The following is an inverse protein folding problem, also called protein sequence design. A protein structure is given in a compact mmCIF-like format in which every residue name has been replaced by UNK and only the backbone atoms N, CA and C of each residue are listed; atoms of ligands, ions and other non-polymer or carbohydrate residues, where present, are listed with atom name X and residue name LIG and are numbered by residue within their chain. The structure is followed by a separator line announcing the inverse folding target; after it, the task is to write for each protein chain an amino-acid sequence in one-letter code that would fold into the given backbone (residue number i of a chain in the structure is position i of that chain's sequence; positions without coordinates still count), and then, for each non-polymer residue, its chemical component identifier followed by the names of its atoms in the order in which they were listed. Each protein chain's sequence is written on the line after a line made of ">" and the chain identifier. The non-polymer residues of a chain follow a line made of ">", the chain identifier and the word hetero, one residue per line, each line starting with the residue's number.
data_IF_708414295202
#
_entry.id   IF_708414295202
#
_cell.length_a   1.000
_cell.length_b   1.000
_cell.length_c   1.000
_cell.angle_alpha   90.00
_cell.angle_beta   90.00
_cell.angle_gamma   90.00
#
_symmetry.space_group_name_H-M   'P 1'
#
loop_
_entity.id
_entity.type
_entity.pdbx_description
1 polymer ?
#
# COMPACT_ATOMS: atom_id res chain seq x y z
N UNK A 1 -36.21 -32.65 51.93
CA UNK A 1 -35.96 -33.25 50.66
C UNK A 1 -35.60 -31.83 49.59
N UNK A 2 -34.46 -31.36 49.70
CA UNK A 2 -34.09 -30.56 48.74
C UNK A 2 -33.33 -30.70 47.41
N UNK A 3 -33.72 -30.11 46.59
CA UNK A 3 -33.58 -30.33 44.92
C UNK A 3 -32.89 -29.15 44.72
N UNK A 4 -31.34 -29.45 44.55
CA UNK A 4 -29.99 -28.68 44.37
C UNK A 4 -30.42 -28.24 42.72
N UNK A 5 -30.91 -27.59 42.22
CA UNK A 5 -30.70 -26.97 40.49
C UNK A 5 -29.12 -26.52 40.66
N UNK A 6 -28.75 -27.39 39.61
CA UNK A 6 -27.11 -27.04 39.20
C UNK A 6 -27.36 -25.68 37.93
N UNK A 7 -27.54 -24.77 37.86
CA UNK A 7 -26.88 -23.66 37.05
C UNK A 7 -26.01 -23.97 36.70
N UNK A 8 -25.76 -24.68 35.56
CA UNK A 8 -24.95 -24.45 34.52
C UNK A 8 -24.70 -23.21 33.72
N UNK A 9 -24.09 -22.20 34.29
CA UNK A 9 -23.81 -21.13 33.38
C UNK A 9 -22.68 -21.48 32.53
N UNK A 10 -23.02 -21.48 30.87
CA UNK A 10 -22.37 -22.05 29.91
C UNK A 10 -21.37 -20.53 29.49
N UNK A 11 -20.66 -20.13 29.81
CA UNK A 11 -19.94 -18.98 29.64
C UNK A 11 -19.48 -18.99 28.12
N UNK A 12 -20.08 -18.91 27.11
CA UNK A 12 -20.00 -18.72 25.66
C UNK A 12 -18.63 -17.88 25.37
N UNK A 13 -17.30 -18.02 25.53
CA UNK A 13 -16.30 -16.92 25.11
C UNK A 13 -16.37 -16.51 23.55
N UNK A 14 -17.32 -15.64 23.24
CA UNK A 14 -17.14 -15.31 21.73
C UNK A 14 -15.95 -14.21 21.32
N UNK A 15 -14.71 -15.08 21.16
CA UNK A 15 -13.40 -14.11 20.63
C UNK A 15 -13.61 -13.85 19.37
N UNK A 16 -13.85 -12.21 19.79
CA UNK A 16 -13.76 -11.80 18.89
C UNK A 16 -12.28 -11.68 18.38
N UNK A 17 -12.14 -12.00 16.89
CA UNK A 17 -10.85 -12.43 16.05
C UNK A 17 -10.70 -10.55 15.39
N UNK A 18 -10.11 -9.83 16.62
CA UNK A 18 -9.96 -8.56 16.11
C UNK A 18 -8.97 -8.84 15.11
N UNK A 19 -9.56 -8.56 13.69
CA UNK A 19 -8.38 -8.49 12.17
C UNK A 19 -8.21 -6.99 12.30
N UNK A 20 -6.63 -7.25 13.12
CA UNK A 20 -5.80 -6.17 13.07
C UNK A 20 -5.73 -6.14 11.24
N UNK A 21 -6.91 -4.62 10.69
CA UNK A 21 -6.39 -4.28 9.40
C UNK A 21 -5.43 -3.54 8.87
N UNK A 22 -4.29 -4.12 8.61
CA UNK A 22 -2.97 -3.61 7.75
C UNK A 22 -3.93 -2.17 7.47
N UNK A 23 -3.39 -1.14 7.62
CA UNK A 23 -3.71 0.10 7.02
C UNK A 23 -3.07 -0.04 5.65
N UNK A 24 -3.37 -0.72 4.75
CA UNK A 24 -3.26 -0.93 3.63
C UNK A 24 -4.10 0.42 2.72
N UNK A 25 -3.11 1.12 1.82
CA UNK A 25 -4.09 2.04 1.72
C UNK A 25 -5.32 2.20 0.78
N UNK A 26 -6.04 3.06 0.57
CA UNK A 26 -7.42 2.78 -0.45
C UNK A 26 -7.64 1.68 -1.23
N UNK A 27 -6.34 1.93 -2.33
CA UNK A 27 -6.01 1.56 -3.68
C UNK A 27 -6.07 0.25 -3.50
N UNK A 28 -5.83 -0.96 -4.39
CA UNK A 28 -5.39 -2.17 -5.01
C UNK A 28 -4.42 -2.27 -4.84
N UNK A 29 -2.89 -2.85 -4.60
CA UNK A 29 -1.67 -3.18 -4.98
C UNK A 29 -1.70 -3.82 -6.09
N UNK A 30 -2.31 -4.91 -6.96
CA UNK A 30 -2.03 -5.14 -7.77
C UNK A 30 -2.20 -4.51 -8.83
N UNK A 31 -3.45 -4.19 -8.89
CA UNK A 31 -4.00 -3.09 -9.95
C UNK A 31 -2.85 -2.06 -10.20
N UNK A 32 -2.51 -1.27 -8.57
CA UNK A 32 -1.46 -0.30 -8.82
C UNK A 32 0.25 -0.74 -9.56
N UNK A 33 0.34 -2.30 -9.29
CA UNK A 33 1.64 -2.69 -9.56
C UNK A 33 1.60 -3.00 -11.54
N UNK A 34 0.52 -3.21 -11.93
CA UNK A 34 -0.12 -3.22 -13.23
C UNK A 34 0.45 -2.20 -13.53
N UNK A 35 -0.35 -0.90 -13.16
CA UNK A 35 -0.26 0.52 -13.80
C UNK A 35 1.04 1.61 -13.55
N UNK A 36 2.15 0.90 -12.55
CA UNK A 36 3.16 1.08 -12.37
C UNK A 36 3.98 0.91 -13.60
N UNK A 37 4.13 -1.09 -14.27
CA UNK A 37 4.54 -0.98 -14.84
C UNK A 37 4.13 -0.44 -16.20
N UNK A 38 3.20 -0.12 -16.94
CA UNK A 38 2.80 0.43 -17.86
C UNK A 38 3.00 1.70 -18.07
N UNK A 39 3.34 2.79 -17.12
CA UNK A 39 3.56 4.08 -16.96
C UNK A 39 4.65 4.41 -16.41
N UNK A 40 5.55 3.82 -15.09
CA UNK A 40 6.46 4.66 -14.32
C UNK A 40 7.46 3.55 -14.77
N UNK A 41 8.00 2.17 -15.51
CA UNK A 41 8.10 1.34 -15.91
C UNK A 41 10.16 1.85 -17.06
N UNK A 42 9.34 2.96 -17.38
CA UNK A 42 10.02 3.49 -18.54
C UNK A 42 11.12 4.19 -17.92
N UNK A 43 11.07 4.68 -16.72
CA UNK A 43 11.70 5.33 -15.83
C UNK A 43 12.19 4.75 -14.63
N UNK A 44 11.59 4.00 -13.98
CA UNK A 44 11.61 3.67 -12.63
C UNK A 44 11.75 2.19 -12.49
N UNK A 45 12.75 2.03 -11.85
CA UNK A 45 12.60 0.22 -11.52
C UNK A 45 11.31 0.46 -10.41
N UNK A 46 10.36 -0.85 -11.03
CA UNK A 46 9.10 -0.49 -10.12
C UNK A 46 8.82 -1.69 -9.46
N UNK A 47 9.87 -2.86 -8.99
CA UNK A 47 9.61 -4.20 -8.89
C UNK A 47 11.02 -4.22 -7.87
N UNK A 48 10.79 -4.92 -6.69
CA UNK A 48 12.29 -5.08 -5.79
C UNK A 48 13.24 -6.06 -6.23
N UNK A 49 13.07 -6.95 -7.44
CA UNK A 49 13.92 -7.59 -8.25
C UNK A 49 14.86 -6.87 -9.24
N UNK A 50 14.28 -5.72 -9.53
CA UNK A 50 15.09 -4.63 -10.66
C UNK A 50 15.95 -4.27 -9.42
N UNK A 51 17.17 -4.14 -10.09
CA UNK A 51 18.22 -3.84 -9.13
C UNK A 51 18.13 -2.22 -9.81
N UNK A 52 18.30 -1.96 -10.92
CA UNK A 52 18.39 -0.14 -11.37
C UNK A 52 17.42 0.11 -12.25
N UNK A 53 16.82 1.32 -12.18
CA UNK A 53 16.09 2.09 -13.20
C UNK A 53 16.82 2.25 -14.21
N UNK A 54 15.89 2.15 -15.42
CA UNK A 54 16.05 2.36 -16.76
C UNK A 54 16.59 3.87 -17.19
N UNK A 55 16.18 5.24 -16.40
CA UNK A 55 16.73 6.33 -15.87
C UNK A 55 17.73 6.01 -14.78
N UNK A 56 19.06 6.55 -14.86
CA UNK A 56 19.64 6.72 -13.92
C UNK A 56 19.66 7.66 -12.52
N UNK A 57 18.79 8.86 -13.07
CA UNK A 57 18.39 10.04 -12.52
C UNK A 57 16.88 9.05 -11.62
N UNK A 58 16.03 8.53 -12.23
CA UNK A 58 14.81 8.01 -11.41
C UNK A 58 15.43 7.24 -10.33
N UNK A 59 15.03 7.65 -9.33
CA UNK A 59 14.91 6.56 -7.94
C UNK A 59 14.24 5.31 -7.93
N UNK A 60 14.67 4.22 -7.61
CA UNK A 60 14.08 2.92 -7.80
C UNK A 60 12.95 2.94 -6.45
N UNK A 61 11.47 2.70 -6.93
CA UNK A 61 10.37 1.94 -5.84
C UNK A 61 10.65 1.84 -4.29
N UNK A 62 12.00 0.51 -4.78
CA UNK A 62 11.96 -0.38 -3.60
C UNK A 62 13.08 1.09 -2.42
N UNK A 63 13.79 1.79 -2.80
CA UNK A 63 14.78 2.96 -2.38
C UNK A 63 13.26 3.86 -2.03
N UNK A 64 12.30 4.38 -2.73
CA UNK A 64 11.75 5.65 -2.07
C UNK A 64 11.03 4.91 -1.14
N UNK A 65 10.32 3.83 -1.28
CA UNK A 65 9.43 3.66 -0.54
C UNK A 65 9.71 3.08 1.12
N UNK A 66 11.24 2.63 1.36
CA UNK A 66 12.10 2.78 2.43
C UNK A 66 12.78 4.11 3.00
N UNK A 67 12.23 5.11 2.20
CA UNK A 67 12.63 6.53 2.73
C UNK A 67 12.02 7.32 3.80
N UNK A 68 12.33 7.56 5.05
CA UNK A 68 11.73 8.22 6.32
C UNK A 68 10.90 9.00 5.39
N UNK A 69 9.68 9.00 6.31
CA UNK A 69 8.90 9.96 5.67
C UNK A 69 8.06 9.92 4.75
N UNK A 70 7.90 8.86 4.17
CA UNK A 70 7.29 8.30 2.64
C UNK A 70 6.10 7.35 3.48
N UNK A 71 5.06 8.22 3.20
CA UNK A 71 3.52 8.26 3.43
C UNK A 71 2.74 8.49 2.05
N UNK A 72 1.96 7.97 2.45
CA UNK A 72 0.48 7.79 1.41
C UNK A 72 0.13 9.08 0.68
N UNK A 73 0.18 10.26 1.44
CA UNK A 73 0.22 11.96 1.47
C UNK A 73 1.51 12.17 0.70
N UNK A 74 2.51 12.02 1.39
CA UNK A 74 3.86 11.86 0.25
C UNK A 74 3.71 11.94 -1.20
N UNK A 75 3.30 10.30 -1.57
CA UNK A 75 3.22 9.99 -2.74
C UNK A 75 1.84 10.83 -3.42
N UNK A 76 0.81 11.27 -2.72
CA UNK A 76 -0.23 11.50 -3.38
C UNK A 76 0.24 13.10 -3.88
N UNK A 77 1.33 14.12 -3.33
CA UNK A 77 1.44 14.88 -2.92
C UNK A 77 2.71 14.88 -4.30
N UNK A 78 3.47 13.99 -4.27
CA UNK A 78 4.46 13.53 -5.67
C UNK A 78 4.01 13.38 -7.50
N UNK A 79 2.80 12.78 -6.82
CA UNK A 79 1.94 12.22 -8.09
C UNK A 79 1.19 13.63 -8.73
N UNK A 80 0.88 14.17 -7.75
CA UNK A 80 -0.27 15.37 -8.51
C UNK A 80 0.60 16.78 -8.49
N UNK A 81 2.24 16.65 -7.95
CA UNK A 81 2.59 18.03 -8.14
C UNK A 81 4.40 18.28 -9.14
N UNK A 82 4.29 18.95 -10.40
CA UNK A 82 5.45 18.71 -11.17
C UNK A 82 6.83 18.76 -9.94
N UNK A 83 7.68 18.25 -10.78
CA UNK A 83 8.98 18.33 -10.21
C UNK A 83 10.02 17.72 -11.42
N UNK A 84 11.51 18.15 -10.77
CA UNK A 84 12.03 18.47 -12.27
C UNK A 84 12.12 16.36 -12.61
N UNK A 85 12.31 16.62 -13.92
CA UNK A 85 12.76 15.25 -14.68
C UNK A 85 11.67 13.83 -14.75
N UNK A 86 10.45 14.60 -13.80
CA UNK A 86 9.04 13.92 -14.11
C UNK A 86 8.36 14.20 -14.84
N UNK A 87 7.30 13.45 -15.66
CA UNK A 87 6.47 14.25 -16.40
C UNK A 87 5.07 14.23 -15.63
N UNK A 88 4.47 14.93 -15.24
CA UNK A 88 3.08 14.91 -14.23
C UNK A 88 1.94 13.95 -15.45
N UNK A 89 1.90 12.71 -15.07
CA UNK A 89 0.71 12.11 -15.57
C UNK A 89 -0.68 12.70 -14.80
N UNK A 90 -1.52 12.30 -15.89
CA UNK A 90 -3.11 12.27 -15.14
C UNK A 90 -3.35 10.85 -14.62
N UNK A 91 -3.62 10.79 -13.23
CA UNK A 91 -3.93 9.32 -12.90
C UNK A 91 -5.88 10.04 -12.48
N UNK A 92 -6.66 8.83 -12.30
CA UNK A 92 -8.07 8.85 -11.94
C UNK A 92 -7.64 8.99 -10.42
N UNK A 93 -8.73 9.10 -9.29
CA UNK A 93 -8.37 8.84 -7.86
C UNK A 93 -8.16 7.22 -7.67
N UNK A 94 -9.36 6.53 -8.34
CA UNK A 94 -8.65 4.79 -7.94
C UNK A 94 -7.12 4.73 -8.80
N UNK A 95 -6.74 5.28 -9.64
CA UNK A 95 -5.36 4.68 -10.18
C UNK A 95 -4.11 5.36 -9.37
N UNK A 96 -4.44 6.48 -8.67
CA UNK A 96 -3.76 7.00 -7.79
C UNK A 96 -3.16 6.18 -6.56
N UNK A 97 -4.51 5.88 -6.09
CA UNK A 97 -4.79 5.40 -4.96
C UNK A 97 -4.36 3.84 -4.63
N UNK A 98 -4.52 3.26 -6.11
CA UNK A 98 -4.13 1.68 -6.35
C UNK A 98 -1.84 2.01 -6.57
N UNK A 99 -2.00 3.16 -7.06
CA UNK A 99 -0.46 3.45 -7.32
C UNK A 99 0.28 3.47 -6.28
N UNK A 100 0.34 4.21 -4.71
CA UNK A 100 0.20 4.42 -3.45
C UNK A 100 0.31 3.57 -2.69
N UNK A 101 -1.10 2.45 -2.78
CA UNK A 101 -1.31 0.88 -1.97
C UNK A 101 -0.23 0.40 -2.56
N UNK A 102 0.32 -0.27 -4.15
CA UNK A 102 1.35 -0.67 -4.53
C UNK A 102 2.71 -0.19 -4.28
N UNK A 103 2.79 0.67 -3.77
CA UNK A 103 4.70 1.91 -3.58
C UNK A 103 4.65 1.29 -1.98
N UNK A 104 3.47 1.92 -1.00
CA UNK A 104 3.39 1.46 0.15
C UNK A 104 3.66 -0.33 0.34
N UNK A 105 3.42 -1.48 -0.28
CA UNK A 105 3.67 -2.07 -0.48
C UNK A 105 4.96 -2.86 -0.63
N UNK A 106 6.08 -2.19 -0.77
CA UNK A 106 7.64 -2.21 -0.93
C UNK A 106 8.49 -2.44 0.35
N UNK A 107 7.38 -1.80 1.32
CA UNK A 107 8.63 -1.78 2.34
C UNK A 107 8.39 -2.31 3.34
#
# INVERSE_FOLDING_TARGET
>A
MTKLIHFIATFTALAAAIDFGHAQGIGDPKEGLALAQQVCSRCHATVAAQVKSPNSRAPRFPDLATTPGMTGTALFVALTTPHAGMPLFTFTGEQRDDIISYFLSLH
#
